data_IF_330585248355
#
_entry.id   IF_330585248355
#
_cell.length_a   1.000
_cell.length_b   1.000
_cell.length_c   1.000
_cell.angle_alpha   90.00
_cell.angle_beta   90.00
_cell.angle_gamma   90.00
#
_symmetry.space_group_name_H-M   'P 1'
#
loop_
_entity.id
_entity.type
_entity.pdbx_description
1 polymer ?
#
# COMPACT_ATOMS: atom_id res chain seq x y z
N UNK A 1 -11.22 -21.01 -12.21
CA UNK A 1 -9.93 -20.82 -11.59
C UNK A 1 -9.42 -19.21 -11.68
N UNK A 2 -8.80 -19.26 -12.97
CA UNK A 2 -8.01 -17.69 -12.90
C UNK A 2 -9.04 -16.68 -12.38
N UNK A 3 -10.01 -16.15 -12.52
CA UNK A 3 -11.07 -15.75 -11.94
C UNK A 3 -10.71 -15.40 -10.17
N UNK A 4 -10.96 -16.55 -9.29
CA UNK A 4 -10.41 -16.89 -7.67
C UNK A 4 -8.89 -16.01 -7.42
N UNK A 5 -8.47 -16.43 -8.82
CA UNK A 5 -6.57 -15.89 -8.22
C UNK A 5 -7.02 -14.52 -8.25
N UNK A 6 -7.10 -13.85 -9.48
CA UNK A 6 -7.28 -12.59 -9.65
C UNK A 6 -8.25 -11.94 -8.35
N UNK A 7 -9.51 -12.34 -8.11
CA UNK A 7 -9.93 -11.52 -6.97
C UNK A 7 -9.67 -11.90 -5.33
N UNK A 8 -8.82 -12.83 -5.38
CA UNK A 8 -8.04 -13.18 -3.64
C UNK A 8 -6.63 -12.08 -4.12
N UNK A 9 -6.02 -11.75 -5.11
CA UNK A 9 -4.74 -10.53 -5.28
C UNK A 9 -5.53 -9.62 -4.99
N UNK A 10 -6.49 -9.18 -5.73
CA UNK A 10 -7.50 -7.62 -5.38
C UNK A 10 -7.73 -7.32 -3.84
N UNK A 11 -8.33 -8.56 -3.33
CA UNK A 11 -8.66 -8.70 -1.64
C UNK A 11 -6.95 -7.99 -1.33
N UNK A 12 -5.86 -9.07 -1.44
CA UNK A 12 -5.19 -8.62 -0.75
C UNK A 12 -4.28 -7.63 -1.08
N UNK A 13 -4.33 -6.85 -2.19
CA UNK A 13 -3.56 -5.45 -2.57
C UNK A 13 -4.38 -4.21 -2.13
N UNK A 14 -5.79 -4.16 -2.13
CA UNK A 14 -6.43 -3.51 -1.95
C UNK A 14 -7.15 -3.44 -0.89
N UNK A 15 -7.17 -4.32 0.04
CA UNK A 15 -7.53 -4.18 1.32
C UNK A 15 -6.43 -4.59 2.15
N UNK A 16 -5.95 -5.86 2.35
CA UNK A 16 -4.96 -6.20 3.54
C UNK A 16 -3.66 -5.49 3.38
N UNK A 17 -3.60 -4.75 2.61
CA UNK A 17 -1.69 -4.33 2.35
C UNK A 17 -2.18 -2.35 2.78
N UNK A 18 -3.16 -1.68 2.67
CA UNK A 18 -3.71 -0.11 3.35
C UNK A 18 -3.98 -0.95 4.73
N UNK A 19 -4.18 -1.61 5.20
CA UNK A 19 -5.11 -1.96 6.37
C UNK A 19 -3.77 -2.08 6.88
N UNK A 20 -2.88 -3.35 6.61
CA UNK A 20 -1.76 -3.34 7.57
C UNK A 20 -0.61 -1.79 7.58
N UNK A 21 -0.82 -0.83 6.83
CA UNK A 21 0.01 0.06 6.59
C UNK A 21 -0.63 0.89 7.68
N UNK A 22 -1.88 0.99 7.53
CA UNK A 22 -2.65 1.75 9.04
C UNK A 22 -2.51 0.99 10.20
N UNK A 23 -2.62 -0.21 10.42
CA UNK A 23 -1.84 -0.57 11.41
C UNK A 23 -0.82 -0.93 12.04
N UNK A 24 0.13 -0.72 11.77
CA UNK A 24 1.59 -0.19 11.67
C UNK A 24 2.08 0.96 11.94
N UNK A 25 1.22 2.31 11.45
CA UNK A 25 0.59 3.56 11.89
C UNK A 25 0.22 4.12 13.23
N UNK A 26 -0.48 2.77 13.41
CA UNK A 26 -1.41 2.85 14.04
C UNK A 26 -0.68 2.71 15.41
N UNK A 27 0.20 1.44 15.22
CA UNK A 27 1.14 0.87 16.45
C UNK A 27 2.37 1.93 16.68
N UNK A 28 2.79 2.54 15.78
CA UNK A 28 4.27 3.45 15.87
C UNK A 28 3.69 4.33 16.22
N UNK A 29 2.09 4.96 16.51
CA UNK A 29 1.35 6.51 17.39
C UNK A 29 1.82 6.09 18.39
N UNK A 30 1.05 4.54 18.84
CA UNK A 30 0.77 4.37 20.33
C UNK A 30 2.05 3.95 20.96
N UNK A 31 2.94 3.09 20.39
CA UNK A 31 4.42 3.44 20.52
C UNK A 31 5.32 4.99 21.27
N UNK A 32 5.13 5.45 20.41
CA UNK A 32 5.10 7.01 21.10
C UNK A 32 4.36 7.54 21.81
N UNK A 33 3.81 7.80 22.11
CA UNK A 33 2.28 8.22 22.93
C UNK A 33 2.83 7.16 24.14
N UNK A 34 3.23 6.18 24.46
CA UNK A 34 3.24 5.29 25.27
C UNK A 34 5.12 5.74 25.37
N UNK A 35 6.30 5.53 25.12
CA UNK A 35 7.28 6.08 25.23
C UNK A 35 7.33 7.34 25.97
N UNK A 36 6.31 8.78 25.66
CA UNK A 36 6.37 10.42 26.02
C UNK A 36 5.64 10.19 27.38
N UNK A 37 4.64 9.05 27.85
CA UNK A 37 4.27 9.29 29.16
C UNK A 37 5.13 8.82 30.06
N UNK A 38 5.99 7.41 29.61
CA UNK A 38 6.86 6.86 30.59
C UNK A 38 7.78 7.57 30.86
N UNK A 39 8.31 8.37 29.97
CA UNK A 39 10.25 9.29 30.01
C UNK A 39 10.23 10.14 31.65
N UNK A 40 8.71 10.04 31.69
CA UNK A 40 8.80 10.93 33.16
C UNK A 40 8.76 10.40 34.70
N UNK A 41 9.39 8.84 34.85
CA UNK A 41 9.12 7.99 35.88
C UNK A 41 9.96 6.47 36.12
N UNK A 42 10.12 6.03 35.01
CA UNK A 42 10.74 4.25 34.51
C UNK A 42 11.33 4.11 33.84
N UNK A 43 12.44 3.71 34.20
CA UNK A 43 13.22 3.65 33.18
C UNK A 43 13.24 2.34 31.87
N UNK A 44 12.07 1.06 32.83
CA UNK A 44 11.94 -0.03 32.03
C UNK A 44 10.71 0.28 31.31
N UNK A 45 9.84 1.24 31.63
CA UNK A 45 8.73 1.49 30.99
C UNK A 45 9.16 2.48 29.58
N UNK A 46 10.55 2.94 29.64
CA UNK A 46 11.31 3.72 28.39
C UNK A 46 11.76 2.69 27.62
N UNK A 47 12.30 1.98 28.26
CA UNK A 47 12.82 0.93 27.00
C UNK A 47 11.92 0.17 26.74
N UNK A 48 10.72 -0.25 27.24
CA UNK A 48 9.53 -0.59 26.51
C UNK A 48 9.38 0.17 25.59
N UNK A 49 8.87 1.29 25.70
CA UNK A 49 8.34 2.20 24.33
C UNK A 49 9.40 2.62 23.41
N UNK A 50 10.52 2.44 23.95
CA UNK A 50 11.80 2.65 22.34
C UNK A 50 11.42 1.25 21.64
N UNK A 51 11.35 0.10 22.50
CA UNK A 51 11.16 -0.87 21.54
C UNK A 51 10.58 -0.93 20.48
N UNK A 52 9.05 -0.58 21.18
CA UNK A 52 7.94 -0.25 20.34
C UNK A 52 8.03 0.57 19.40
N UNK A 53 8.58 1.84 19.41
CA UNK A 53 8.96 2.65 18.31
C UNK A 53 9.52 1.96 17.02
N UNK A 54 10.98 1.08 17.91
CA UNK A 54 11.62 0.82 16.83
C UNK A 54 10.92 0.04 15.74
N UNK A 55 9.96 -1.42 16.06
CA UNK A 55 9.35 -2.09 15.59
C UNK A 55 8.56 -1.11 14.79
N UNK A 56 7.78 -0.23 15.64
CA UNK A 56 6.74 0.44 14.08
C UNK A 56 7.82 1.30 13.18
N UNK A 57 9.18 1.92 13.12
CA UNK A 57 9.60 2.29 12.23
C UNK A 57 10.31 1.08 11.37
N UNK A 58 10.88 0.12 11.63
CA UNK A 58 10.68 -1.40 10.76
C UNK A 58 9.73 -1.70 9.76
N UNK A 59 8.33 -1.92 10.37
CA UNK A 59 7.11 -2.16 10.19
C UNK A 59 6.98 -0.84 9.08
N UNK A 60 7.16 0.35 9.21
CA UNK A 60 6.97 1.24 7.96
C UNK A 60 7.78 1.49 6.70
N UNK A 61 9.24 1.00 7.40
CA UNK A 61 10.19 0.96 6.65
C UNK A 61 9.78 -0.57 5.51
N UNK A 62 9.62 -1.33 5.70
CA UNK A 62 9.44 -2.63 4.76
C UNK A 62 7.89 -2.11 3.75
N UNK A 63 7.32 -1.58 4.31
CA UNK A 63 5.92 -1.05 3.97
C UNK A 63 6.36 -0.61 2.67
N UNK A 64 6.86 0.68 2.78
CA UNK A 64 7.62 1.63 2.23
C UNK A 64 8.37 1.24 0.98
N UNK A 65 9.03 0.29 1.63
CA UNK A 65 10.46 -0.88 0.46
C UNK A 65 9.51 -1.44 -0.45
N UNK A 66 8.53 -2.60 -0.14
CA UNK A 66 7.98 -3.13 -0.99
C UNK A 66 7.16 -2.38 -2.29
N UNK A 67 6.13 -1.05 -1.28
CA UNK A 67 5.65 -0.03 -2.47
C UNK A 67 6.71 0.52 -3.31
N UNK A 68 7.85 0.60 -3.21
CA UNK A 68 8.43 1.17 -4.10
C UNK A 68 9.40 0.63 -4.53
N UNK A 69 9.85 -0.32 -4.59
CA UNK A 69 10.50 -1.71 -5.33
C UNK A 69 8.73 -2.11 -6.11
N UNK A 70 7.90 -2.20 -6.10
CA UNK A 70 6.80 -2.84 -6.63
C UNK A 70 6.56 -1.77 -7.85
N UNK A 71 6.95 -0.11 -7.72
CA UNK A 71 6.62 1.06 -7.94
C UNK A 71 7.89 1.03 -9.34
N UNK A 72 9.08 1.10 -8.34
CA UNK A 72 10.17 1.04 -9.46
C UNK A 72 9.89 0.09 -10.93
N UNK A 73 9.58 -1.15 -10.40
CA UNK A 73 9.99 -2.39 -11.28
C UNK A 73 8.81 -2.18 -12.26
N UNK A 74 7.84 -1.34 -11.72
CA UNK A 74 6.38 -1.17 -12.85
C UNK A 74 6.85 -0.21 -14.18
N UNK A 75 7.55 0.86 -13.56
CA UNK A 75 7.94 2.04 -14.07
C UNK A 75 9.32 1.76 -14.89
N UNK A 76 10.12 1.12 -14.63
CA UNK A 76 11.07 0.34 -15.49
C UNK A 76 10.58 -0.59 -16.43
N UNK A 77 9.70 -1.57 -16.28
CA UNK A 77 9.43 -2.50 -17.08
C UNK A 77 8.47 -1.99 -18.02
N UNK A 78 7.48 -1.00 -17.97
CA UNK A 78 6.73 -0.29 -19.02
C UNK A 78 5.07 -1.38 -18.99
N UNK A 79 5.05 -2.00 -17.72
CA UNK A 79 3.94 -2.31 -17.52
C UNK A 79 2.60 -1.10 -17.83
N UNK A 80 2.03 -1.38 -19.13
CA UNK A 80 0.83 -0.37 -19.22
C UNK A 80 -0.41 -0.44 -17.86
N UNK A 81 -0.46 0.36 -17.42
CA UNK A 81 -1.60 0.74 -16.90
C UNK A 81 -3.02 0.04 -17.18
N UNK A 82 -3.55 -1.03 -16.67
CA UNK A 82 -4.52 -1.58 -17.20
C UNK A 82 -6.38 -1.11 -16.89
N UNK A 83 -5.66 0.29 -16.60
CA UNK A 83 -7.16 1.27 -16.51
C UNK A 83 -7.35 1.68 -17.99
N UNK A 84 -6.35 1.85 -19.17
CA UNK A 84 -7.01 2.16 -20.61
C UNK A 84 -6.41 0.56 -21.03
N UNK A 85 -6.86 -0.32 -21.34
CA UNK A 85 -7.39 -1.13 -22.52
C UNK A 85 -8.06 -0.23 -23.19
N UNK A 86 -7.46 0.59 -23.97
CA UNK A 86 -8.76 1.21 -25.34
C UNK A 86 -9.01 -0.10 -26.13
N UNK A 87 -10.30 -0.27 -25.96
CA UNK A 87 -10.57 -1.51 -27.00
C UNK A 87 -10.13 -1.59 -28.27
N UNK A 88 -9.06 -2.22 -29.12
CA UNK A 88 -8.28 -2.53 -30.17
C UNK A 88 -9.67 -3.01 -30.98
N UNK A 89 -10.17 -2.22 -31.96
CA UNK A 89 -11.14 -2.70 -32.61
C UNK A 89 -12.34 -1.93 -32.62
N UNK A 90 -12.44 -0.91 -32.43
CA UNK A 90 -13.58 -0.27 -32.54
C UNK A 90 -13.28 1.39 -32.65
N UNK A 91 -12.04 1.42 -33.89
CA UNK A 91 -13.01 2.80 -34.60
C UNK A 91 -14.07 2.90 -34.78
N UNK A 92 -14.46 4.21 -34.51
CA UNK A 92 -16.01 4.73 -34.43
C UNK A 92 -16.22 4.58 -35.80
N UNK A 93 -16.57 3.80 -36.40
CA UNK A 93 -17.59 3.55 -37.53
C UNK A 93 -18.60 4.62 -37.55
N UNK A 94 -18.02 5.21 -38.92
CA UNK A 94 -18.17 7.33 -38.68
C UNK A 94 -19.74 7.33 -37.99
N UNK A 95 -19.56 8.15 -37.08
CA UNK A 95 -21.11 8.31 -36.42
C UNK A 95 -21.48 9.61 -36.64
N UNK A 96 -21.22 9.77 -38.21
CA UNK A 96 -21.86 10.64 -38.87
C UNK A 96 -22.19 10.40 -40.18
N UNK A 97 -22.58 9.45 -39.95
CA UNK A 97 -23.45 8.24 -40.97
C UNK A 97 -25.08 8.61 -41.40
N UNK A 98 -25.32 9.55 -40.33
CA UNK A 98 -26.65 10.66 -40.45
C UNK A 98 -26.74 11.98 -41.30
N UNK A 99 -25.17 11.72 -42.06
CA UNK A 99 -24.72 13.23 -42.89
C UNK A 99 -24.31 12.60 -44.47
N UNK A 100 -24.69 11.52 -44.68
CA UNK A 100 -24.98 10.91 -46.53
C UNK A 100 -26.63 10.97 -46.66
#
# INVERSE_FOLDING_TARGET
MIELINAAFKIVTNILVPLAFALCLFYFFWGVAKYIRTGAGSEDAAKEGKQVMVWGIVGIFVAFSIWGIITFIRNELTIPDIKNIDKPGIESSDSTWWLE
#
